data_IF_935449131289
#
_entry.id   IF_935449131289
#
_cell.length_a   1.000
_cell.length_b   1.000
_cell.length_c   1.000
_cell.angle_alpha   90.00
_cell.angle_beta   90.00
_cell.angle_gamma   90.00
#
_symmetry.space_group_name_H-M   'P 1'
#
loop_
_entity.id
_entity.type
_entity.pdbx_description
1 polymer ?
#
# COMPACT_ATOMS: atom_id res chain seq x y z
N UNK A 1 -4.67 -35.08 7.56
CA UNK A 1 -5.80 -35.04 7.42
C UNK A 1 -6.67 -34.67 7.95
N UNK A 2 -6.29 -33.64 8.84
CA UNK A 2 -6.89 -32.38 9.47
C UNK A 2 -7.18 -31.43 8.92
N UNK A 3 -5.94 -30.70 7.68
CA UNK A 3 -5.86 -29.75 6.93
C UNK A 3 -6.87 -29.78 5.81
N UNK A 4 -7.13 -30.91 5.17
CA UNK A 4 -8.29 -31.30 4.16
C UNK A 4 -9.92 -30.72 4.60
N UNK A 5 -10.00 -30.91 6.06
CA UNK A 5 -11.52 -30.85 6.05
C UNK A 5 -11.76 -28.74 6.08
N UNK A 6 -10.69 -28.31 6.64
CA UNK A 6 -10.64 -26.46 6.74
C UNK A 6 -10.57 -25.97 5.49
N UNK A 7 -9.96 -26.64 4.70
CA UNK A 7 -10.19 -26.15 2.92
C UNK A 7 -11.34 -26.63 2.59
N UNK A 8 -11.63 -27.35 2.52
CA UNK A 8 -13.08 -27.99 2.49
C UNK A 8 -14.15 -26.70 2.58
N UNK A 9 -14.17 -26.81 3.67
CA UNK A 9 -14.63 -25.52 4.41
C UNK A 9 -14.86 -24.37 4.12
N UNK A 10 -13.33 -23.72 4.12
CA UNK A 10 -13.59 -22.53 3.25
C UNK A 10 -14.04 -22.56 1.61
N UNK A 11 -13.52 -23.48 1.11
CA UNK A 11 -13.99 -23.54 -0.18
C UNK A 11 -15.70 -23.75 -0.50
N UNK A 12 -16.42 -24.84 0.32
CA UNK A 12 -17.71 -24.54 0.88
C UNK A 12 -18.27 -22.68 0.78
N UNK A 13 -17.83 -22.69 2.30
CA UNK A 13 -17.94 -21.48 2.44
C UNK A 13 -18.46 -19.96 1.27
N UNK A 14 -17.13 -20.27 0.80
CA UNK A 14 -17.32 -19.54 -0.48
C UNK A 14 -18.23 -19.40 -1.50
N UNK A 15 -18.38 -20.74 -1.49
CA UNK A 15 -19.54 -21.34 -2.73
C UNK A 15 -20.66 -21.12 -2.45
N UNK A 16 -20.69 -21.58 -0.57
CA UNK A 16 -22.12 -21.16 -0.31
C UNK A 16 -22.68 -19.60 -0.50
N UNK A 17 -21.85 -18.21 -0.11
CA UNK A 17 -22.11 -17.18 -0.30
C UNK A 17 -22.07 -16.49 -1.51
N UNK A 18 -22.19 -17.55 -2.63
CA UNK A 18 -21.98 -16.61 -4.06
C UNK A 18 -23.02 -17.09 -4.68
N UNK A 19 -23.98 -17.83 -4.57
CA UNK A 19 -25.50 -17.54 -4.84
C UNK A 19 -26.91 -17.86 -4.69
N UNK A 20 -26.78 -16.63 -4.01
CA UNK A 20 -28.07 -15.67 -3.56
C UNK A 20 -28.54 -14.76 -4.46
N UNK A 21 -27.61 -14.02 -5.46
CA UNK A 21 -28.25 -13.18 -6.52
C UNK A 21 -27.15 -13.06 -7.75
N UNK A 22 -27.85 -14.18 -8.64
CA UNK A 22 -28.11 -13.73 -9.89
C UNK A 22 -28.72 -13.21 -10.31
N UNK A 23 -28.80 -11.60 -10.16
CA UNK A 23 -29.84 -10.54 -10.82
C UNK A 23 -29.03 -9.71 -11.60
N UNK A 24 -28.78 -9.37 -12.99
CA UNK A 24 -28.23 -8.62 -13.68
C UNK A 24 -28.41 -7.21 -13.48
N UNK A 25 -28.16 -6.22 -12.77
CA UNK A 25 -27.91 -5.29 -11.64
C UNK A 25 -26.34 -5.33 -11.62
N UNK A 26 -26.28 -3.66 -11.67
CA UNK A 26 -24.84 -3.31 -11.12
C UNK A 26 -24.51 -4.13 -9.59
N UNK A 27 -23.58 -5.16 -9.42
CA UNK A 27 -23.42 -5.89 -8.29
C UNK A 27 -23.01 -4.89 -7.11
N UNK A 28 -23.84 -4.65 -6.36
CA UNK A 28 -23.46 -3.96 -5.37
C UNK A 28 -23.26 -4.83 -4.32
N UNK A 29 -21.62 -4.07 -4.06
CA UNK A 29 -20.72 -5.26 -2.82
C UNK A 29 -22.26 -5.16 -1.39
N UNK A 30 -22.08 -6.19 -0.77
CA UNK A 30 -23.16 -6.68 0.43
C UNK A 30 -22.59 -5.53 1.92
N UNK A 31 -21.52 -5.08 2.11
CA UNK A 31 -20.96 -4.55 3.12
C UNK A 31 -20.43 -3.06 2.38
N UNK A 32 -21.48 -2.12 2.93
CA UNK A 32 -21.32 -0.44 2.73
C UNK A 32 -20.11 0.28 3.36
N UNK A 33 -19.45 0.82 2.96
CA UNK A 33 -18.40 1.75 3.41
C UNK A 33 -19.16 2.66 4.51
N UNK A 34 -18.43 2.84 5.89
CA UNK A 34 -18.75 3.82 6.76
C UNK A 34 -18.40 5.35 5.88
N UNK A 35 -19.05 6.59 6.55
CA UNK A 35 -19.41 7.64 5.88
C UNK A 35 -17.88 8.37 6.02
N UNK A 36 -17.15 8.19 7.46
CA UNK A 36 -15.56 8.33 6.70
C UNK A 36 -14.81 7.96 5.75
N UNK A 37 -15.06 6.76 5.28
CA UNK A 37 -14.38 5.84 3.49
C UNK A 37 -14.73 7.01 3.05
N UNK A 38 -16.42 7.62 2.59
CA UNK A 38 -16.61 8.16 1.76
C UNK A 38 -16.02 9.61 1.79
N UNK A 39 -16.11 10.39 3.29
CA UNK A 39 -15.36 11.72 2.72
C UNK A 39 -13.77 11.29 2.36
N UNK A 40 -13.26 10.42 2.49
CA UNK A 40 -11.58 9.91 2.33
C UNK A 40 -11.55 10.37 0.41
N UNK A 41 -12.77 9.76 0.14
CA UNK A 41 -12.76 10.27 -1.55
C UNK A 41 -12.56 11.52 -1.77
N UNK A 42 -12.59 12.75 -1.09
CA UNK A 42 -11.97 13.81 -1.49
C UNK A 42 -10.85 14.38 -1.35
N UNK A 43 -10.13 15.02 -2.32
CA UNK A 43 -8.79 15.75 -2.36
C UNK A 43 -9.32 16.53 -1.05
N UNK A 44 -7.41 16.59 -0.57
CA UNK A 44 -6.91 17.56 0.62
C UNK A 44 -5.70 18.41 0.32
N UNK A 45 -5.12 19.38 1.05
CA UNK A 45 -4.39 20.10 0.64
C UNK A 45 -2.72 19.36 0.51
N UNK A 46 -3.01 17.93 0.67
CA UNK A 46 -1.53 17.21 0.26
C UNK A 46 -2.20 16.08 -0.87
N UNK A 47 -2.92 15.31 -0.83
CA UNK A 47 -3.26 14.63 -1.82
C UNK A 47 -4.76 14.76 -2.72
N UNK A 48 -4.36 14.72 -3.76
CA UNK A 48 -5.21 14.25 -5.14
C UNK A 48 -6.31 12.79 -5.29
N UNK A 49 -7.31 13.23 -4.89
CA UNK A 49 -8.01 12.02 -5.04
C UNK A 49 -8.81 11.89 -6.10
N UNK A 50 -8.85 10.79 -7.43
CA UNK A 50 -9.04 10.89 -8.47
C UNK A 50 -10.34 9.62 -9.18
N UNK A 51 -11.67 9.74 -9.42
CA UNK A 51 -12.23 8.81 -10.06
C UNK A 51 -11.69 8.54 -11.32
N UNK A 52 -10.47 7.37 -11.69
CA UNK A 52 -10.11 7.09 -12.88
C UNK A 52 -10.87 6.08 -13.79
N UNK A 53 -11.02 6.49 -14.87
CA UNK A 53 -12.02 5.99 -15.62
C UNK A 53 -10.94 4.74 -16.57
N UNK A 54 -11.26 3.29 -16.67
CA UNK A 54 -10.53 2.71 -17.67
C UNK A 54 -11.07 2.09 -19.26
N UNK A 55 -11.01 2.36 -20.20
CA UNK A 55 -11.40 1.93 -21.13
C UNK A 55 -11.72 0.18 -21.53
N UNK A 56 -10.08 -0.51 -20.75
CA UNK A 56 -10.03 -1.83 -20.80
C UNK A 56 -8.88 -1.63 -19.64
N UNK A 57 -9.43 -3.04 -19.16
CA UNK A 57 -8.76 -3.64 -18.02
C UNK A 57 -7.55 -4.65 -18.68
N UNK A 58 -7.83 -5.39 -19.52
CA UNK A 58 -6.87 -6.08 -20.38
C UNK A 58 -6.00 -5.85 -21.79
N UNK A 59 -6.80 -4.51 -21.97
CA UNK A 59 -5.91 -3.54 -22.98
C UNK A 59 -7.06 -3.90 -24.33
N UNK A 60 -7.82 -5.12 -24.51
CA UNK A 60 -8.00 -5.96 -25.91
C UNK A 60 -9.61 -5.51 -25.19
N UNK A 61 -10.33 -5.92 -24.27
CA UNK A 61 -11.80 -5.82 -24.32
C UNK A 61 -12.31 -4.33 -23.43
N UNK A 62 -13.51 -3.79 -24.37
CA UNK A 62 -13.74 -2.77 -23.68
C UNK A 62 -14.16 -3.06 -22.10
N UNK A 63 -13.43 -2.28 -21.46
CA UNK A 63 -14.24 -2.35 -19.77
C UNK A 63 -15.74 -2.38 -19.26
N UNK A 64 -16.58 -3.40 -18.71
CA UNK A 64 -18.06 -2.61 -18.66
C UNK A 64 -17.96 -1.26 -17.86
N UNK A 65 -19.03 -0.68 -18.32
CA UNK A 65 -19.22 0.78 -18.12
C UNK A 65 -20.04 0.85 -16.79
N UNK A 66 -20.49 -0.38 -16.01
CA UNK A 66 -20.52 -0.22 -14.34
C UNK A 66 -19.16 -0.87 -13.53
N UNK A 67 -18.08 -0.88 -14.18
CA UNK A 67 -17.18 -1.91 -14.12
C UNK A 67 -15.92 -1.78 -14.61
N UNK A 68 -15.65 -0.16 -14.66
CA UNK A 68 -14.73 0.59 -15.60
C UNK A 68 -13.95 1.36 -14.92
N UNK A 69 -13.62 1.92 -13.53
CA UNK A 69 -13.24 2.36 -12.57
C UNK A 69 -12.21 1.62 -11.70
N UNK A 70 -11.16 2.91 -11.29
CA UNK A 70 -10.19 2.84 -9.85
C UNK A 70 -10.23 4.18 -9.38
N UNK A 71 -10.14 4.18 -8.19
CA UNK A 71 -9.81 5.20 -7.49
C UNK A 71 -7.97 5.40 -7.26
N UNK A 72 -7.80 7.11 -7.55
CA UNK A 72 -6.53 7.11 -7.41
C UNK A 72 -6.15 8.26 -6.64
N UNK A 73 -5.07 7.88 -5.24
CA UNK A 73 -4.42 8.69 -4.45
C UNK A 73 -3.34 9.02 -4.31
N UNK A 74 -3.15 10.55 -5.18
CA UNK A 74 -1.61 11.02 -5.42
C UNK A 74 -1.35 12.05 -4.12
N UNK A 75 0.18 11.94 -4.21
CA UNK A 75 0.62 12.65 -3.83
C UNK A 75 0.77 14.24 -3.89
N UNK A 76 0.25 15.42 -3.75
CA UNK A 76 0.09 16.78 -4.25
C UNK A 76 1.79 17.42 -4.54
N UNK A 77 2.55 17.19 -3.43
CA UNK A 77 3.74 17.83 -3.29
C UNK A 77 4.91 17.15 -2.89
N UNK A 78 4.97 15.66 -3.59
CA UNK A 78 5.99 14.68 -3.67
C UNK A 78 6.03 14.29 -4.92
N UNK A 79 7.36 13.91 -5.90
CA UNK A 79 7.65 12.92 -6.48
C UNK A 79 7.34 11.27 -6.12
N UNK A 80 6.30 11.02 -6.23
CA UNK A 80 5.76 9.33 -6.05
C UNK A 80 6.76 8.38 -6.41
N UNK A 81 7.70 7.44 -6.37
CA UNK A 81 8.23 6.57 -7.29
C UNK A 81 7.76 5.42 -6.45
N UNK A 82 6.94 5.07 -5.45
CA UNK A 82 6.42 3.66 -5.04
C UNK A 82 4.97 3.70 -5.34
N UNK A 83 4.51 3.29 -5.18
CA UNK A 83 2.81 2.59 -5.29
C UNK A 83 2.31 1.41 -5.14
N UNK A 84 1.06 1.44 -4.26
CA UNK A 84 0.85 0.52 -3.43
C UNK A 84 -0.61 0.05 -4.29
N UNK A 85 -1.02 -0.77 -4.48
CA UNK A 85 -2.46 -1.57 -5.04
C UNK A 85 -3.28 -2.13 -3.81
N UNK A 86 -4.27 -1.51 -3.63
CA UNK A 86 -5.27 -2.14 -2.66
C UNK A 86 -5.98 -3.03 -3.32
N UNK A 87 -6.26 -4.05 -3.11
CA UNK A 87 -7.26 -5.46 -3.30
C UNK A 87 -8.70 -5.18 -1.90
N UNK A 88 -9.42 -5.19 -2.19
CA UNK A 88 -10.36 -4.70 -1.32
C UNK A 88 -10.59 -6.37 -0.68
N UNK A 89 -11.46 -6.70 0.32
CA UNK A 89 -11.65 -7.70 1.08
C UNK A 89 -13.20 -7.84 0.40
N UNK A 90 -13.88 -9.64 0.21
CA UNK A 90 -14.80 -10.22 -0.29
C UNK A 90 -16.04 -9.76 -0.01
N UNK A 91 -16.64 -8.75 -0.93
CA UNK A 91 -17.89 -8.45 -0.73
C UNK A 91 -18.11 -7.03 -0.18
N UNK A 92 -16.90 -6.37 0.58
CA UNK A 92 -16.48 -5.25 0.85
C UNK A 92 -16.30 -4.10 0.01
N UNK A 93 -17.48 -3.10 -0.42
CA UNK A 93 -17.37 -2.01 -0.99
C UNK A 93 -15.95 -1.40 -1.06
N UNK A 94 -15.18 -1.01 -2.34
CA UNK A 94 -13.74 -1.28 -2.11
C UNK A 94 -13.39 0.37 -1.44
N UNK A 95 -14.52 1.60 -1.32
CA UNK A 95 -14.48 2.56 -1.19
C UNK A 95 -14.21 2.74 1.05
N UNK A 96 -14.40 1.51 1.11
CA UNK A 96 -14.05 1.17 2.83
C UNK A 96 -12.94 1.44 2.80
N UNK A 97 -11.97 1.17 1.85
CA UNK A 97 -10.35 1.18 2.12
C UNK A 97 -9.42 2.53 2.22
N UNK A 98 -10.51 3.80 1.59
CA UNK A 98 -10.47 4.78 1.09
C UNK A 98 -9.26 5.71 2.22
N UNK A 99 -10.05 5.34 3.72
CA UNK A 99 -8.80 6.58 4.52
C UNK A 99 -7.52 5.63 4.36
N UNK A 100 -7.51 4.16 4.38
CA UNK A 100 -6.23 4.47 4.55
C UNK A 100 -5.10 4.29 3.36
N UNK A 101 -5.61 4.52 2.28
CA UNK A 101 -5.47 4.86 0.74
C UNK A 101 -4.78 6.41 0.90
N UNK A 102 -5.93 7.13 1.62
CA UNK A 102 -5.53 8.23 1.60
C UNK A 102 -4.58 8.97 2.89
N UNK A 103 -4.30 8.08 3.52
CA UNK A 103 -3.19 8.42 4.65
C UNK A 103 -2.06 7.83 4.25
N UNK A 104 -2.02 6.58 3.62
CA UNK A 104 -0.78 6.45 2.55
C UNK A 104 -0.40 7.45 1.72
N UNK A 105 -1.07 8.36 1.04
CA UNK A 105 -0.58 9.10 0.15
C UNK A 105 -0.39 10.41 0.69
N UNK A 106 -1.07 10.27 1.96
CA UNK A 106 -0.68 11.95 2.54
C UNK A 106 0.85 11.85 2.94
N UNK A 107 1.14 10.45 3.12
CA UNK A 107 2.99 9.93 3.38
C UNK A 107 3.64 10.08 2.39
N UNK A 108 3.28 10.31 1.36
CA UNK A 108 4.26 10.07 -0.06
C UNK A 108 4.55 9.18 -1.04
N UNK A 109 3.33 8.44 -0.92
CA UNK A 109 3.08 7.06 -1.90
C UNK A 109 1.84 7.22 -2.76
N UNK A 110 2.00 6.66 -4.11
CA UNK A 110 0.97 6.58 -5.01
C UNK A 110 0.03 5.87 -4.36
N UNK A 111 -1.34 5.68 -4.09
CA UNK A 111 -2.22 4.22 -3.82
C UNK A 111 -3.21 4.27 -4.67
N UNK A 112 -3.81 3.64 -4.88
CA UNK A 112 -4.98 3.49 -5.54
C UNK A 112 -5.54 1.73 -5.17
N UNK A 113 -7.28 2.12 -5.14
CA UNK A 113 -7.79 0.87 -4.84
C UNK A 113 -8.44 0.85 -6.26
N UNK A 114 -8.94 -1.26 -6.17
CA UNK A 114 -9.50 -1.13 -7.61
C UNK A 114 -10.74 -2.43 -7.30
N UNK A 115 -12.13 -1.44 -7.64
CA UNK A 115 -13.20 -2.22 -7.44
C UNK A 115 -13.16 -3.90 -8.14
N UNK A 116 -13.58 -4.74 -7.42
CA UNK A 116 -12.87 -6.14 -8.20
C UNK A 116 -14.44 -6.71 -8.92
N UNK A 117 -14.37 -7.49 -9.52
CA UNK A 117 -15.70 -8.08 -10.21
C UNK A 117 -16.43 -8.77 -9.41
N UNK A 118 -17.82 -8.47 -9.16
CA UNK A 118 -18.66 -9.30 -7.89
C UNK A 118 -17.88 -8.86 -6.80
N UNK A 119 -17.54 -8.00 -6.33
CA UNK A 119 -16.78 -8.01 -5.17
C UNK A 119 -15.99 -9.09 -4.59
N UNK A 120 -15.85 -9.45 -5.23
CA UNK A 120 -14.13 -11.05 -4.93
C UNK A 120 -13.48 -10.21 -6.13
N UNK A 121 -11.85 -10.70 -4.93
CA UNK A 121 -10.53 -9.83 -5.85
C UNK A 121 -9.93 -10.88 -6.49
N UNK A 122 -10.68 -12.41 -6.51
CA UNK A 122 -10.03 -13.48 -6.68
C UNK A 122 -10.24 -13.27 -8.62
N UNK A 123 -11.28 -12.80 -8.90
CA UNK A 123 -12.29 -12.25 -10.02
C UNK A 123 -11.26 -11.42 -11.33
N UNK A 124 -10.31 -10.77 -10.09
CA UNK A 124 -10.15 -9.20 -11.11
C UNK A 124 -8.76 -8.92 -10.41
N UNK A 125 -7.74 -9.96 -9.79
CA UNK A 125 -6.85 -9.07 -9.73
C UNK A 125 -5.65 -8.81 -10.63
N UNK A 126 -5.97 -9.36 -11.83
CA UNK A 126 -5.21 -9.05 -13.24
C UNK A 126 -5.20 -7.40 -13.38
N UNK A 127 -6.25 -6.67 -12.69
CA UNK A 127 -6.49 -5.77 -13.17
C UNK A 127 -5.58 -4.39 -12.25
N UNK A 128 -4.25 -5.09 -11.65
CA UNK A 128 -2.97 -4.63 -11.62
C UNK A 128 -2.37 -4.28 -12.32
N UNK A 129 -2.24 -5.00 -13.60
CA UNK A 129 -1.32 -4.72 -14.88
C UNK A 129 -1.65 -3.27 -15.62
N UNK A 130 -3.02 -3.15 -15.57
CA UNK A 130 -3.77 -1.94 -16.12
C UNK A 130 -3.01 -0.50 -15.24
N UNK A 131 -3.34 -0.94 -14.04
CA UNK A 131 -2.68 0.67 -13.05
C UNK A 131 -1.13 0.23 -13.30
N UNK A 132 -0.33 -0.60 -13.36
CA UNK A 132 1.03 -0.60 -13.43
C UNK A 132 1.28 0.08 -14.85
N UNK A 133 0.79 0.09 -15.76
CA UNK A 133 0.97 0.51 -16.78
C UNK A 133 0.90 1.64 -17.15
N UNK A 134 -0.82 2.56 -16.63
CA UNK A 134 -0.79 3.96 -16.74
C UNK A 134 -0.08 4.85 -16.16
N UNK A 135 0.88 4.32 -15.11
CA UNK A 135 1.85 5.20 -14.01
C UNK A 135 3.54 4.40 -14.23
N UNK A 136 4.37 4.99 -15.42
CA UNK A 136 5.72 4.99 -15.96
C UNK A 136 6.62 5.76 -14.82
N UNK A 137 6.40 6.43 -13.59
CA UNK A 137 7.04 7.38 -13.02
C UNK A 137 7.24 6.47 -11.93
N UNK A 138 6.59 5.11 -11.51
CA UNK A 138 6.15 4.37 -9.97
C UNK A 138 7.85 3.18 -10.71
N UNK A 139 8.79 3.05 -9.49
CA UNK A 139 9.62 2.29 -9.79
C UNK A 139 9.28 1.16 -9.02
N UNK A 140 9.16 1.19 -8.17
CA UNK A 140 8.16 -0.26 -7.07
C UNK A 140 6.93 -0.06 -6.75
N UNK A 141 6.42 -1.40 -7.32
CA UNK A 141 4.96 -1.98 -7.04
C UNK A 141 5.31 -2.47 -5.91
N UNK A 142 3.92 -2.30 -4.31
CA UNK A 142 3.58 -3.26 -4.10
C UNK A 142 2.23 -3.57 -3.78
N UNK A 143 1.56 -4.45 -3.88
CA UNK A 143 0.45 -5.06 -3.96
C UNK A 143 0.02 -5.42 -2.74
N UNK A 144 -1.46 -5.76 -2.09
CA UNK A 144 -1.97 -6.21 -0.99
C UNK A 144 -3.11 -5.67 -1.11
N UNK A 145 -3.60 -6.24 0.16
CA UNK A 145 -5.00 -5.86 0.23
C UNK A 145 -5.79 -6.85 1.72
N UNK A 146 -6.94 -6.64 1.86
CA UNK A 146 -7.59 -7.45 3.30
C UNK A 146 -8.08 -9.12 3.06
N UNK A 147 -8.60 -9.58 3.83
CA UNK A 147 -8.96 -10.66 4.03
C UNK A 147 -8.95 -11.73 2.41
N UNK A 148 -9.73 -11.86 1.38
CA UNK A 148 -9.77 -12.87 0.53
C UNK A 148 -8.94 -11.57 -0.81
N UNK A 149 -8.68 -10.44 -0.89
CA UNK A 149 -7.60 -9.40 -1.49
C UNK A 149 -6.51 -9.73 -1.02
N UNK A 150 -5.80 -9.90 0.10
CA UNK A 150 -4.97 -10.45 0.73
C UNK A 150 -4.27 -11.51 -0.12
N UNK A 151 -4.92 -12.53 -0.28
CA UNK A 151 -4.95 -13.67 -0.57
C UNK A 151 -4.26 -13.64 -2.40
N UNK A 152 -5.60 -12.98 -2.51
CA UNK A 152 -5.64 -12.60 -4.40
C UNK A 152 -4.13 -11.64 -4.37
N UNK A 153 -3.90 -10.79 -4.43
CA UNK A 153 -2.76 -9.95 -3.88
C UNK A 153 -1.15 -11.00 -3.70
N UNK A 154 -1.29 -11.77 -3.31
CA UNK A 154 -0.17 -12.86 -3.05
C UNK A 154 0.02 -13.68 -4.49
N UNK A 155 -1.66 -14.24 -4.80
CA UNK A 155 -1.48 -14.84 -6.43
C UNK A 155 -1.37 -14.10 -7.06
N UNK A 156 -1.31 -12.45 -7.75
CA UNK A 156 -0.96 -12.04 -8.20
C UNK A 156 0.49 -11.97 -8.25
N UNK A 157 1.48 -11.53 -7.13
CA UNK A 157 3.06 -11.53 -6.59
C UNK A 157 3.35 -12.36 -7.13
N UNK A 158 2.70 -13.84 -7.06
CA UNK A 158 3.72 -14.94 -7.41
C UNK A 158 4.13 -14.78 -9.00
N UNK A 159 2.89 -14.79 -9.72
CA UNK A 159 2.89 -14.64 -10.98
C UNK A 159 3.02 -14.06 -11.83
N UNK A 160 3.84 -12.83 -11.20
CA UNK A 160 4.43 -11.40 -12.20
C UNK A 160 6.02 -10.92 -11.40
N UNK A 161 6.51 -10.45 -12.08
CA UNK A 161 8.14 -9.77 -11.98
C UNK A 161 7.85 -8.26 -11.62
N UNK A 162 6.59 -7.65 -11.90
CA UNK A 162 6.59 -6.02 -11.55
C UNK A 162 5.99 -5.67 -10.53
N UNK A 163 6.13 -6.67 -9.53
CA UNK A 163 5.77 -6.40 -7.94
C UNK A 163 7.02 -6.78 -7.49
N UNK A 164 7.43 -6.04 -5.99
CA UNK A 164 8.66 -5.72 -5.38
C UNK A 164 8.09 -6.36 -3.94
N UNK A 165 6.99 -6.38 -3.72
CA UNK A 165 6.39 -6.52 -2.31
C UNK A 165 5.15 -6.78 -2.45
N UNK A 166 4.65 -7.85 -1.14
CA UNK A 166 2.78 -7.83 -0.52
C UNK A 166 2.97 -7.52 0.74
N UNK A 167 1.23 -6.82 0.66
CA UNK A 167 1.07 -6.38 1.96
C UNK A 167 -0.33 -7.49 2.33
N UNK A 168 -0.24 -7.90 3.23
CA UNK A 168 -1.58 -9.41 3.81
C UNK A 168 -2.57 -8.67 4.93
N UNK A 169 -3.44 -8.06 4.90
CA UNK A 169 -4.28 -7.48 5.73
C UNK A 169 -5.30 -8.25 6.46
N UNK A 170 -5.11 -8.86 6.94
CA UNK A 170 -6.05 -10.05 8.21
C UNK A 170 -6.57 -10.95 6.72
N UNK A 171 -5.33 -11.46 6.54
CA UNK A 171 -5.53 -12.84 5.58
C UNK A 171 -3.93 -13.41 5.68
N UNK A 172 -4.41 -14.62 4.49
CA UNK A 172 -3.32 -15.65 5.13
C UNK A 172 -2.64 -16.32 3.33
N UNK A 173 -1.48 -16.16 3.36
CA UNK A 173 -1.03 -17.28 1.87
C UNK A 173 -1.09 -18.94 1.92
N UNK A 174 -1.87 -20.04 0.76
CA UNK A 174 -1.98 -20.69 0.70
C UNK A 174 -0.54 -21.52 0.36
N UNK A 175 -0.30 -23.54 0.11
CA UNK A 175 0.60 -23.73 -0.46
C UNK A 175 0.69 -23.29 -1.66
N UNK A 176 -0.29 -23.22 -2.56
CA UNK A 176 0.19 -23.34 -3.70
C UNK A 176 0.69 -22.29 -4.09
N UNK A 177 0.40 -20.85 -3.46
CA UNK A 177 0.90 -19.46 -4.01
C UNK A 177 1.58 -18.94 -3.27
N UNK A 178 2.58 -19.92 -2.53
CA UNK A 178 3.88 -19.83 -1.79
C UNK A 178 4.58 -18.45 -2.17
N UNK A 179 5.14 -17.82 -1.47
CA UNK A 179 6.21 -16.75 -1.64
C UNK A 179 7.83 -17.03 -0.76
N UNK A 180 7.47 -18.17 -0.09
CA UNK A 180 8.86 -17.70 0.37
C UNK A 180 10.63 -18.59 -0.17
N UNK A 181 9.58 -19.01 -1.57
CA UNK A 181 11.02 -19.29 -2.67
C UNK A 181 10.93 -17.82 -3.56
N UNK A 182 10.47 -16.63 -3.35
CA UNK A 182 10.76 -15.38 -4.45
C UNK A 182 11.19 -14.50 -3.74
N UNK A 183 11.91 -13.68 -4.45
CA UNK A 183 12.73 -12.35 -3.65
C UNK A 183 11.92 -11.39 -3.42
N UNK A 184 10.75 -11.33 -3.06
CA UNK A 184 9.58 -10.48 -2.75
C UNK A 184 9.63 -10.07 -0.97
N UNK A 185 9.59 -9.33 -0.73
CA UNK A 185 9.31 -8.60 0.59
C UNK A 185 8.05 -8.71 1.05
N UNK A 186 7.89 -9.48 2.24
CA UNK A 186 6.32 -8.78 2.46
C UNK A 186 6.33 -8.94 4.02
N UNK A 187 5.02 -7.91 4.17
CA UNK A 187 4.47 -7.55 5.35
C UNK A 187 3.03 -8.31 5.15
N UNK A 188 2.99 -9.06 6.46
CA UNK A 188 1.24 -9.81 7.36
C UNK A 188 1.40 -9.01 8.65
N UNK A 189 0.07 -8.38 8.42
CA UNK A 189 -1.00 -7.58 9.58
C UNK A 189 -1.87 -8.17 10.12
N UNK A 190 -1.84 -9.01 11.16
CA UNK A 190 -3.12 -9.62 11.75
C UNK A 190 -3.78 -8.58 13.11
N UNK A 191 -4.99 -9.25 13.27
CA UNK A 191 -5.45 -8.67 14.18
C UNK A 191 -5.84 -10.26 15.73
N UNK A 192 -5.43 -9.90 16.28
CA UNK A 192 -5.29 -11.04 17.76
C UNK A 192 -6.71 -11.21 18.16
N UNK A 193 -7.75 -10.62 17.63
CA UNK A 193 -9.04 -11.36 17.70
C UNK A 193 -9.86 -11.38 16.47
N UNK A 194 -9.13 -11.75 14.88
CA UNK A 194 -9.66 -11.93 14.23
C UNK A 194 -10.39 -13.59 13.77
N UNK A 195 -11.53 -13.54 13.82
CA UNK A 195 -12.11 -14.69 13.70
C UNK A 195 -12.14 -15.28 12.55
N UNK A 196 -11.58 -14.67 11.26
CA UNK A 196 -11.48 -15.25 9.71
C UNK A 196 -10.31 -15.78 9.62
N UNK A 197 -9.21 -15.22 9.57
CA UNK A 197 -7.90 -15.13 9.42
C UNK A 197 -6.92 -15.16 10.72
N UNK A 198 -7.86 -16.09 11.90
CA UNK A 198 -7.53 -16.23 13.08
C UNK A 198 -6.09 -16.03 13.24
N UNK A 199 -5.26 -15.89 14.27
CA UNK A 199 -3.44 -16.12 14.37
C UNK A 199 -2.64 -17.55 14.19
N UNK A 200 -3.65 -18.42 14.54
CA UNK A 200 -3.21 -19.52 14.39
C UNK A 200 -2.84 -19.94 12.83
N UNK A 201 -3.96 -19.59 12.12
CA UNK A 201 -3.90 -19.57 10.10
C UNK A 201 -2.91 -18.97 9.92
N UNK A 202 -3.13 -17.76 10.52
CA UNK A 202 -1.63 -16.48 10.08
C UNK A 202 -0.53 -17.37 10.34
N UNK A 203 -0.17 -17.68 11.83
CA UNK A 203 0.87 -19.00 12.15
C UNK A 203 1.58 -19.53 11.44
N UNK A 204 0.85 -20.73 10.95
CA UNK A 204 0.98 -21.79 10.05
C UNK A 204 0.70 -21.62 8.60
N UNK A 205 0.50 -20.38 8.28
CA UNK A 205 0.82 -19.71 6.88
C UNK A 205 2.34 -19.29 6.62
N UNK A 206 2.93 -18.70 7.68
CA UNK A 206 4.66 -18.26 7.75
C UNK A 206 5.26 -19.21 7.10
N UNK A 207 4.74 -20.65 6.94
CA UNK A 207 5.83 -21.25 6.14
C UNK A 207 6.03 -21.42 4.86
N UNK A 208 4.95 -20.23 4.24
CA UNK A 208 4.50 -20.22 2.90
C UNK A 208 5.04 -18.73 2.28
N UNK A 209 5.84 -18.10 3.72
CA UNK A 209 6.27 -16.55 3.52
C UNK A 209 8.31 -16.30 3.78
N UNK A 210 8.63 -15.36 2.41
CA UNK A 210 9.86 -15.42 3.09
C UNK A 210 10.42 -14.88 4.34
N UNK A 211 11.73 -15.71 4.56
CA UNK A 211 12.21 -15.79 6.16
C UNK A 211 12.50 -14.47 6.40
N UNK A 212 12.67 -12.98 5.69
CA UNK A 212 12.67 -11.95 5.99
C UNK A 212 11.11 -11.16 6.33
N UNK A 213 9.79 -12.05 5.91
CA UNK A 213 8.62 -11.55 6.20
C UNK A 213 8.50 -10.76 7.89
N UNK A 214 8.15 -9.85 7.71
CA UNK A 214 7.48 -8.66 8.93
C UNK A 214 6.32 -9.26 8.65
N UNK A 215 6.10 -9.36 10.38
CA UNK A 215 4.57 -9.94 10.76
C UNK A 215 4.59 -9.42 12.61
N UNK A 216 2.94 -8.49 11.74
CA UNK A 216 2.79 -7.92 13.36
C UNK A 216 1.41 -8.31 13.04
N UNK A 217 0.80 -7.99 14.45
CA UNK A 217 -0.05 -8.83 15.18
C UNK A 217 -0.57 -7.39 16.24
N UNK A 218 -2.06 -6.87 15.37
CA UNK A 218 -3.03 -5.70 16.20
C UNK A 218 -3.41 -6.37 17.79
N UNK A 219 -2.87 -5.84 18.83
CA UNK A 219 -3.35 -6.27 19.86
C UNK A 219 -5.05 -5.78 20.18
N UNK A 220 -5.56 -6.43 20.64
CA UNK A 220 -7.57 -6.06 20.31
C UNK A 220 -8.10 -5.96 18.84
N UNK A 221 -7.49 -5.95 17.60
CA UNK A 221 -7.74 -5.41 16.33
C UNK A 221 -8.56 -7.28 16.21
N UNK A 222 -9.82 -6.67 15.57
CA UNK A 222 -10.27 -7.85 14.78
C UNK A 222 -10.45 -8.05 12.79
N UNK A 223 -10.86 -8.67 12.11
CA UNK A 223 -11.14 -8.78 10.58
C UNK A 223 -11.76 -7.78 10.06
N UNK A 224 -12.70 -7.28 10.97
CA UNK A 224 -13.96 -6.16 10.22
C UNK A 224 -13.25 -4.59 10.21
N UNK A 225 -12.26 -4.47 11.36
CA UNK A 225 -11.60 -2.98 11.15
C UNK A 225 -10.31 -3.00 10.56
N UNK A 226 -10.05 -3.79 9.29
CA UNK A 226 -9.19 -3.49 8.49
C UNK A 226 -9.88 -3.03 7.16
N UNK A 227 -11.10 -2.92 7.18
CA UNK A 227 -11.68 -1.55 6.47
C UNK A 227 -12.71 -0.87 7.06
N UNK A 228 -12.92 0.24 6.61
CA UNK A 228 -14.24 1.00 7.38
C UNK A 228 -15.70 0.73 6.98
N UNK A 229 -15.83 -0.32 7.06
CA UNK A 229 -17.07 -1.10 6.42
C UNK A 229 -18.01 -0.60 8.03
N UNK A 230 -18.96 -0.93 6.91
CA UNK A 230 -20.72 -0.34 8.31
C UNK A 230 -21.12 -2.06 8.35
N UNK A 231 -20.77 -2.69 9.72
CA UNK A 231 -21.49 -3.73 9.62
C UNK A 231 -23.20 -3.68 10.55
N UNK A 232 -24.00 -2.54 10.50
CA UNK A 232 -24.86 -1.94 11.16
C UNK A 232 -25.84 -3.11 10.96
N UNK A 233 -26.48 -3.58 12.18
CA UNK A 233 -26.64 -3.44 13.21
C UNK A 233 -25.80 -4.71 13.99
N UNK A 234 -24.81 -4.93 13.45
CA UNK A 234 -23.75 -5.86 14.31
C UNK A 234 -22.48 -5.48 14.87
N UNK A 235 -22.02 -5.86 15.55
CA UNK A 235 -20.66 -5.32 16.23
C UNK A 235 -19.22 -5.51 15.21
N UNK A 236 -19.09 -6.86 14.31
CA UNK A 236 -18.51 -7.08 13.64
C UNK A 236 -19.28 -8.06 12.42
N UNK A 237 -18.17 -7.94 11.22
CA UNK A 237 -18.88 -9.42 10.17
C UNK A 237 -19.14 -10.39 11.17
N UNK A 238 -19.76 -11.24 10.35
CA UNK A 238 -20.28 -12.46 10.47
C UNK A 238 -18.80 -13.52 10.79
N UNK A 239 -18.73 -14.72 11.64
CA UNK A 239 -17.46 -14.98 11.86
C UNK A 239 -16.14 -14.07 12.39
N UNK A 240 -16.44 -13.09 12.46
CA UNK A 240 -15.32 -12.30 13.10
C UNK A 240 -15.40 -11.89 14.51
N UNK A 241 -14.29 -11.80 15.15
CA UNK A 241 -15.13 -11.39 17.00
C UNK A 241 -14.40 -10.21 17.02
N UNK A 242 -16.06 -9.13 17.90
CA UNK A 242 -15.62 -8.02 18.57
C UNK A 242 -14.28 -7.13 18.62
N UNK A 243 -13.98 -6.49 18.07
CA UNK A 243 -12.67 -5.44 18.81
C UNK A 243 -12.40 -4.75 19.99
N UNK A 244 -11.38 -4.74 20.69
CA UNK A 244 -11.37 -4.08 21.91
C UNK A 244 -10.87 -3.10 21.60
N UNK A 245 -10.17 -2.68 20.61
CA UNK A 245 -10.23 -0.99 19.95
C UNK A 245 -10.86 -0.87 19.02
N UNK A 246 -10.82 0.74 18.77
CA UNK A 246 -11.62 1.56 17.90
C UNK A 246 -11.06 1.23 16.01
N UNK A 247 -11.67 1.55 15.62
CA UNK A 247 -11.52 1.63 14.50
C UNK A 247 -10.01 2.15 13.56
N UNK A 248 -10.51 3.77 14.41
CA UNK A 248 -9.32 4.60 14.33
C UNK A 248 -8.30 4.20 15.22
N UNK A 249 -7.84 3.31 16.03
CA UNK A 249 -6.89 2.96 16.11
C UNK A 249 -5.82 1.66 15.73
N UNK A 250 -7.05 1.08 15.52
CA UNK A 250 -6.49 -0.09 14.52
C UNK A 250 -6.05 0.47 12.91
N UNK A 251 -6.96 0.91 12.24
CA UNK A 251 -6.25 2.12 10.87
C UNK A 251 -4.91 2.65 11.07
N UNK A 252 -5.01 3.44 12.26
CA UNK A 252 -3.44 3.92 12.47
C UNK A 252 -2.75 2.84 12.76
N UNK A 253 -2.96 2.23 13.56
CA UNK A 253 -1.80 0.62 13.65
C UNK A 253 -1.67 0.15 11.55
N UNK A 254 -2.27 -0.20 11.24
CA UNK A 254 -2.19 -0.59 9.67
C UNK A 254 -1.53 0.33 8.95
N UNK A 255 -1.82 1.64 8.96
CA UNK A 255 -1.40 2.55 7.92
C UNK A 255 -0.16 2.60 8.58
N UNK A 256 0.77 2.91 9.98
CA UNK A 256 1.93 3.35 9.94
C UNK A 256 2.97 1.97 9.44
N UNK A 257 2.45 0.58 10.08
CA UNK A 257 2.87 -0.14 9.92
C UNK A 257 3.41 -1.04 8.43
N UNK A 258 1.70 -0.34 7.37
CA UNK A 258 2.14 -0.47 6.06
C UNK A 258 3.16 0.64 5.77
N UNK A 259 3.35 2.06 6.26
CA UNK A 259 4.30 2.99 5.68
C UNK A 259 5.94 2.70 6.02
N UNK A 260 5.95 1.97 7.36
CA UNK A 260 7.10 1.46 7.86
C UNK A 260 7.62 0.51 6.47
N UNK A 261 6.83 -0.12 6.16
CA UNK A 261 6.92 -0.94 5.12
C UNK A 261 7.47 -0.43 3.52
N UNK A 262 6.16 0.10 2.97
CA UNK A 262 6.81 0.98 1.90
C UNK A 262 7.50 1.55 1.70
N UNK A 263 7.98 2.11 2.87
CA UNK A 263 9.37 3.27 3.06
C UNK A 263 10.47 2.38 2.57
N UNK A 264 10.68 0.70 2.54
CA UNK A 264 11.54 0.21 2.23
C UNK A 264 11.72 0.21 0.62
N UNK A 265 10.75 0.34 0.29
CA UNK A 265 11.11 0.45 -0.94
C UNK A 265 10.73 2.06 -2.04
N UNK A 266 11.24 2.85 -1.01
CA UNK A 266 11.08 4.73 -1.40
C UNK A 266 12.59 4.65 -1.86
N UNK A 267 13.57 4.25 -2.43
CA UNK A 267 14.78 4.75 -2.92
C UNK A 267 15.00 6.11 -3.08
N UNK A 268 14.01 6.70 -2.78
CA UNK A 268 14.35 8.44 -2.88
C UNK A 268 15.22 8.41 -1.69
N UNK A 269 16.30 7.77 -1.07
CA UNK A 269 17.83 8.33 -0.65
C UNK A 269 17.87 9.19 -1.11
N UNK A 270 18.05 10.15 0.05
CA UNK A 270 17.97 11.61 -0.01
C UNK A 270 19.61 11.98 0.05
N UNK A 271 20.56 12.01 -1.00
CA UNK A 271 22.02 11.99 -1.27
C UNK A 271 22.65 12.62 -0.22
N UNK A 272 21.98 13.89 0.01
CA UNK A 272 22.72 14.48 1.13
C UNK A 272 22.44 13.65 2.98
N UNK A 273 21.18 13.18 2.93
CA UNK A 273 21.15 12.14 3.95
C UNK A 273 22.13 11.03 4.20
N UNK A 274 22.64 11.01 2.84
CA UNK A 274 23.36 9.39 2.36
C UNK A 274 24.88 10.09 2.77
N UNK A 275 25.45 10.93 2.45
CA UNK A 275 26.85 11.77 2.72
C UNK A 275 26.87 12.28 4.10
N UNK A 276 25.80 12.58 4.61
CA UNK A 276 26.03 12.85 5.80
C UNK A 276 25.68 12.20 7.53
N UNK A 277 24.66 10.95 7.14
CA UNK A 277 24.21 9.96 7.99
C UNK A 277 22.89 10.90 8.53
N UNK A 278 22.11 9.46 8.02
CA UNK A 278 20.12 10.03 8.66
C UNK A 278 20.42 10.73 9.98
N UNK A 279 20.96 10.64 10.98
CA UNK A 279 20.53 11.30 12.16
C UNK A 279 21.42 12.37 12.31
N UNK A 280 22.45 12.76 11.25
CA UNK A 280 23.07 14.42 11.62
C UNK A 280 22.12 15.71 11.22
N UNK A 281 22.27 16.36 12.61
CA UNK A 281 21.45 17.53 12.30
C UNK A 281 21.93 18.45 11.75
N UNK A 282 22.86 18.89 11.15
CA UNK A 282 22.57 19.45 9.20
C UNK A 282 22.18 18.83 8.19
N UNK A 283 21.47 17.61 8.50
CA UNK A 283 20.52 17.23 7.32
C UNK A 283 19.20 18.43 7.29
N UNK A 284 18.81 18.20 8.87
CA UNK A 284 17.94 19.83 9.18
C UNK A 284 17.96 21.01 8.45
N UNK A 285 19.39 21.43 8.68
CA UNK A 285 19.61 22.98 8.46
C UNK A 285 19.43 22.82 6.86
N UNK A 286 20.01 21.88 6.03
CA UNK A 286 19.54 21.76 4.82
C UNK A 286 18.33 21.33 4.72
N UNK A 287 17.22 21.07 5.14
CA UNK A 287 16.03 21.04 4.96
C UNK A 287 15.17 22.19 4.90
N UNK A 288 15.47 23.14 6.27
CA UNK A 288 14.92 24.23 6.26
C UNK A 288 15.92 25.93 5.24
N UNK A 289 16.82 25.32 4.67
CA UNK A 289 17.48 26.57 3.71
C UNK A 289 16.28 25.86 2.22
N UNK A 290 15.78 25.16 2.07
CA UNK A 290 15.22 23.96 1.43
C UNK A 290 13.53 24.80 1.00
N UNK A 291 13.21 24.91 2.08
CA UNK A 291 11.70 25.22 2.56
C UNK A 291 11.90 26.46 2.47
N UNK A 292 12.61 27.50 3.18
CA UNK A 292 12.64 28.93 3.22
C UNK A 292 13.07 29.71 2.09
N UNK A 293 14.16 28.96 1.50
CA UNK A 293 14.45 29.58 0.09
C UNK A 293 14.09 29.15 -1.17
N UNK A 294 14.70 27.81 -1.23
CA UNK A 294 14.57 27.45 -2.99
C UNK A 294 12.92 27.06 -2.96
N UNK A 295 11.99 26.42 -2.42
CA UNK A 295 10.80 26.51 -2.41
C UNK A 295 10.08 27.55 -2.79
N UNK A 296 10.49 28.65 -2.67
CA UNK A 296 9.75 30.09 -2.82
C UNK A 296 10.22 30.83 -3.99
N UNK A 297 10.86 29.77 -5.00
CA UNK A 297 11.05 30.30 -5.97
C UNK A 297 10.91 29.24 -7.05
N UNK A 298 10.88 29.11 -8.64
CA UNK A 298 10.25 28.41 -9.72
C UNK A 298 11.74 27.66 -10.16
N UNK A 299 12.62 28.22 -9.92
CA UNK A 299 13.96 27.74 -9.94
C UNK A 299 14.41 27.05 -8.84
N UNK A 300 13.95 27.18 -7.59
CA UNK A 300 14.45 26.86 -6.80
C UNK A 300 13.48 25.12 -6.41
N UNK A 301 12.25 25.56 -7.14
CA UNK A 301 11.30 24.45 -6.92
C UNK A 301 11.91 23.11 -8.04
N UNK A 302 12.40 23.43 -9.35
CA UNK A 302 13.26 23.18 -10.32
C UNK A 302 14.00 22.26 -9.97
N UNK A 303 14.78 23.10 -8.84
CA UNK A 303 16.42 22.35 -8.08
C UNK A 303 16.10 21.00 -7.36
N UNK A 304 15.04 21.53 -6.72
CA UNK A 304 14.10 20.32 -5.65
C UNK A 304 14.09 19.51 -6.33
N UNK A 305 13.16 19.59 -7.79
CA UNK A 305 11.95 18.31 -8.20
C UNK A 305 13.61 17.03 -8.89
N UNK A 306 14.20 18.26 -9.86
CA UNK A 306 15.71 17.77 -10.27
C UNK A 306 16.22 16.49 -8.92
N UNK A 307 16.84 17.22 -7.83
CA UNK A 307 17.53 16.54 -6.93
C UNK A 307 16.75 15.50 -6.27
N UNK A 308 15.48 15.03 -6.29
CA UNK A 308 14.65 14.23 -5.77
C UNK A 308 14.65 13.01 -6.78
N UNK A 309 14.13 13.39 -7.73
CA UNK A 309 14.39 12.65 -9.19
C UNK A 309 15.56 11.92 -9.53
N UNK A 310 16.83 12.10 -8.96
CA UNK A 310 18.19 11.92 -9.19
C UNK A 310 18.42 11.13 -8.11
N UNK A 311 17.85 11.42 -6.91
CA UNK A 311 18.64 11.00 -5.37
C UNK A 311 19.25 9.74 -5.69
N UNK A 312 19.03 8.38 -6.01
CA UNK A 312 18.92 6.97 -6.13
C UNK A 312 20.57 7.38 -7.17
N UNK A 313 20.39 7.47 -8.75
CA UNK A 313 21.14 7.92 -9.53
C UNK A 313 22.55 8.47 -8.84
N UNK A 314 22.65 9.30 -7.78
CA UNK A 314 23.49 10.28 -7.27
C UNK A 314 24.07 9.20 -5.88
N UNK A 315 23.38 8.77 -5.45
CA UNK A 315 23.71 7.51 -4.58
C UNK A 315 25.00 6.47 -4.73
N UNK A 316 24.03 5.93 -5.63
CA UNK A 316 24.64 4.88 -7.16
C UNK A 316 26.00 5.45 -7.30
N UNK A 317 26.46 6.66 -7.40
CA UNK A 317 27.88 7.30 -8.21
C UNK A 317 28.54 7.18 -6.99
N UNK A 318 27.89 7.41 -6.01
CA UNK A 318 28.67 7.37 -4.79
C UNK A 318 29.11 5.92 -4.20
N UNK A 319 28.66 5.63 -4.10
CA UNK A 319 28.53 3.96 -4.11
C UNK A 319 29.77 2.90 -4.73
N UNK A 320 29.45 3.51 -6.17
CA UNK A 320 30.41 3.31 -7.22
C UNK A 320 31.82 4.18 -7.05
N UNK A 321 31.55 4.99 -6.95
CA UNK A 321 33.36 6.15 -6.99
C UNK A 321 33.50 6.93 -5.54
N UNK A 322 34.27 5.71 -4.03
CA UNK A 322 34.13 6.41 -2.91
C UNK A 322 34.97 7.78 -3.27
N UNK A 323 35.68 7.93 -4.38
CA UNK A 323 36.41 9.16 -4.34
C UNK A 323 35.50 10.50 -4.31
N UNK A 324 34.85 10.23 -4.81
CA UNK A 324 33.53 11.31 -5.45
C UNK A 324 32.78 11.65 -4.20
N UNK A 325 31.85 10.65 -3.67
CA UNK A 325 31.68 10.23 -2.21
C UNK A 325 32.26 11.44 -1.07
N UNK A 326 33.74 10.94 -0.93
CA UNK A 326 34.02 12.39 0.28
C UNK A 326 34.15 13.29 -0.48
N UNK A 327 34.48 13.55 -1.68
CA UNK A 327 34.90 14.99 -1.95
C UNK A 327 33.30 15.70 -1.60
N UNK A 328 32.02 15.16 -2.72
CA UNK A 328 30.99 15.53 -1.96
C UNK A 328 30.55 16.00 -0.15
N UNK A 329 31.27 15.10 0.27
CA UNK A 329 31.46 14.88 1.98
C UNK A 329 31.68 16.38 2.37
N UNK A 330 32.86 16.22 2.21
CA UNK A 330 33.88 17.40 2.10
C UNK A 330 33.67 18.52 1.73
N UNK A 331 32.54 19.10 0.47
CA UNK A 331 31.96 20.21 0.11
C UNK A 331 30.92 20.50 0.72
N UNK A 332 30.12 19.49 1.26
CA UNK A 332 28.72 19.77 1.83
C UNK A 332 29.09 20.02 3.53
N UNK A 333 30.10 19.56 4.05
CA UNK A 333 30.13 19.74 5.53
C UNK A 333 31.04 20.95 5.39
N UNK A 334 32.02 21.55 4.88
CA UNK A 334 32.75 22.44 5.13
C UNK A 334 32.78 24.41 4.44
N UNK A 335 31.69 23.86 3.31
CA UNK A 335 31.33 25.20 2.34
C UNK A 335 30.01 25.33 2.35
N UNK A 336 29.03 24.08 1.86
CA UNK A 336 27.59 24.50 1.39
C UNK A 336 26.83 24.51 2.62
N UNK A 337 26.87 23.84 3.99
CA UNK A 337 26.23 24.08 4.60
C UNK A 337 26.52 25.19 5.90
N UNK A 338 28.30 25.66 5.87
CA UNK A 338 28.27 27.21 6.76
C UNK A 338 27.74 28.22 5.93
N UNK A 339 27.71 28.44 4.48
CA UNK A 339 27.10 28.98 3.51
C UNK A 339 25.90 29.34 3.93
N UNK A 340 24.94 27.82 4.02
CA UNK A 340 23.04 27.93 4.08
C UNK A 340 22.82 28.54 6.02
N UNK A 341 23.69 28.45 6.73
CA UNK A 341 23.73 28.58 8.01
C UNK A 341 24.06 29.86 8.57
N UNK A 342 24.94 30.22 7.39
CA UNK A 342 24.84 32.02 7.15
C UNK A 342 23.91 32.66 6.81
N UNK A 343 23.28 32.30 5.60
CA UNK A 343 21.59 32.52 5.20
C UNK A 343 20.25 32.86 6.01
N UNK A 344 20.85 31.65 6.91
CA UNK A 344 19.22 31.15 7.69
C UNK A 344 19.21 32.23 8.89
#
# INVERSE_FOLDING_TARGET
MKITRALLCAAVLVFTSLFDSVNAGAVECLRPPLPEALNALTSSATVEVSRVEVNSWDGTTPAPADDNIYFAFMPKKTVFTVGFIILPGGNCDPRSYAPAAHALAAKGFFTCIIPMPQCVAMFGYMRADRIIGDYDKIKKWVIGGHSVGGTAAGVYARNTTTISGVVIWASFIDEANRLDTTPLKVLSVSGSLDGRATPELVTAAAIYLPADTVFVEIQGGNHTQFGWIDTSPYPCLEFDNPATITIEEQQKQIVEVTTNFLKQFDQNKCPIAYLLEKEDSRVTTVRKFREEFLAKSASGQDIISWYQQRGEAIIEIFEKHPVIKNAARILLKVIIIPAIEFLL
#
